data_IF_474858351245
#
_entry.id   IF_474858351245
#
_cell.length_a   1.000
_cell.length_b   1.000
_cell.length_c   1.000
_cell.angle_alpha   90.00
_cell.angle_beta   90.00
_cell.angle_gamma   90.00
#
_symmetry.space_group_name_H-M   'P 1'
#
loop_
_entity.id
_entity.type
_entity.pdbx_description
1 polymer ?
2 polymer ?
3 polymer ?
4 water ?
#
loop_
_entity_poly.entity_id
_entity_poly.type
_entity_poly.pdbx_seq_one_letter_code
_entity_poly.pdbx_strand_id
1 'polydeoxyribonucleotide' '(DT)(DC)' ?
#
# COMPACT_ATOMS: atom_id res chain seq x y z
N UNK B 1 26.46 -3.83 2.24
CA UNK B 1 25.39 -3.87 3.23
C UNK B 1 24.97 -5.32 3.44
N UNK B 2 24.43 -5.59 4.61
CA UNK B 2 23.94 -6.88 4.92
C UNK B 2 22.53 -6.89 4.38
N UNK B 3 22.29 -7.76 3.42
CA UNK B 3 20.99 -7.89 2.84
C UNK B 3 20.23 -8.86 3.68
N UNK B 4 19.01 -8.49 4.02
CA UNK B 4 18.16 -9.30 4.87
C UNK B 4 17.06 -9.89 3.98
N UNK B 5 17.05 -11.20 3.79
CA UNK B 5 16.11 -11.82 2.85
C UNK B 5 15.04 -12.50 3.66
N UNK B 6 13.81 -12.07 3.51
CA UNK B 6 12.72 -12.75 4.22
C UNK B 6 11.98 -13.65 3.28
N UNK B 7 11.57 -14.80 3.77
CA UNK B 7 10.78 -15.68 3.00
C UNK B 7 9.74 -16.30 3.90
N UNK B 8 8.50 -16.39 3.43
CA UNK B 8 8.00 -15.90 2.15
C UNK B 8 7.70 -14.43 2.26
N UNK B 9 7.36 -13.78 1.17
CA UNK B 9 6.98 -12.37 1.26
C UNK B 9 5.53 -12.26 1.68
N UNK B 10 4.75 -13.27 1.39
CA UNK B 10 3.39 -13.29 1.83
C UNK B 10 3.12 -14.66 2.37
N UNK B 11 2.57 -14.76 3.55
CA UNK B 11 2.37 -16.06 4.16
C UNK B 11 0.91 -16.16 4.54
N UNK B 12 0.14 -16.97 3.79
CA UNK B 12 -1.24 -17.25 4.10
C UNK B 12 -1.30 -18.16 5.27
N UNK B 13 -2.07 -17.80 6.27
CA UNK B 13 -2.18 -18.62 7.42
C UNK B 13 -3.62 -18.72 7.75
N UNK B 14 -3.97 -19.74 8.50
CA UNK B 14 -5.28 -19.81 9.07
C UNK B 14 -5.12 -19.35 10.51
N UNK B 15 -6.12 -18.69 11.03
CA UNK B 15 -6.10 -18.31 12.42
C UNK B 15 -5.98 -19.58 13.26
N UNK B 16 -5.16 -19.47 14.28
CA UNK B 16 -4.91 -20.54 15.19
C UNK B 16 -3.80 -21.47 14.75
N UNK B 17 -3.25 -21.35 13.55
CA UNK B 17 -2.23 -22.33 13.31
C UNK B 17 -0.89 -21.67 13.35
N UNK B 18 0.17 -22.41 13.20
CA UNK B 18 1.43 -21.81 13.43
C UNK B 18 1.94 -21.26 12.15
N UNK B 19 2.77 -20.24 12.27
CA UNK B 19 3.36 -19.60 11.15
C UNK B 19 4.84 -19.48 11.46
N UNK B 20 5.65 -19.58 10.43
CA UNK B 20 7.07 -19.44 10.54
C UNK B 20 7.49 -18.53 9.45
N UNK B 21 8.36 -17.60 9.78
CA UNK B 21 8.87 -16.75 8.74
C UNK B 21 10.36 -16.74 8.89
N UNK B 22 11.02 -16.80 7.76
CA UNK B 22 12.44 -16.93 7.70
C UNK B 22 13.04 -15.59 7.31
N UNK B 23 14.20 -15.36 7.88
CA UNK B 23 14.99 -14.24 7.61
C UNK B 23 16.43 -14.73 7.51
N UNK B 24 17.05 -14.46 6.40
CA UNK B 24 18.42 -14.83 6.20
C UNK B 24 19.21 -13.61 5.86
N UNK B 25 20.40 -13.50 6.43
CA UNK B 25 21.25 -12.36 6.22
C UNK B 25 22.32 -12.80 5.25
N UNK B 26 22.82 -11.86 4.47
CA UNK B 26 23.80 -12.18 3.48
C UNK B 26 25.16 -12.37 4.11
N UNK B 27 25.34 -11.88 5.32
CA UNK B 27 26.52 -12.22 6.08
C UNK B 27 26.17 -12.41 7.53
N UNK B 28 27.09 -12.92 8.31
CA UNK B 28 26.81 -13.20 9.69
C UNK B 28 26.43 -11.94 10.36
N UNK B 29 25.44 -12.02 11.21
CA UNK B 29 25.08 -10.84 11.95
C UNK B 29 25.46 -11.00 13.41
N UNK B 30 26.35 -11.95 13.68
CA UNK B 30 26.98 -12.04 14.98
C UNK B 30 27.91 -10.84 15.10
N UNK B 31 27.66 -10.02 16.09
CA UNK B 31 28.45 -8.86 16.33
C UNK B 31 29.82 -9.28 16.84
N UNK B 32 30.82 -8.40 16.82
CA UNK B 32 32.08 -8.80 17.44
C UNK B 32 31.89 -9.19 18.90
N UNK B 33 30.92 -8.63 19.60
CA UNK B 33 30.79 -8.97 21.01
C UNK B 33 30.08 -10.29 21.20
N UNK B 34 29.66 -10.88 20.09
CA UNK B 34 29.20 -12.25 20.09
C UNK B 34 27.70 -12.26 20.22
N UNK B 35 27.10 -11.09 20.42
CA UNK B 35 25.68 -11.00 20.35
C UNK B 35 25.25 -10.90 18.92
N UNK B 36 24.03 -11.33 18.69
CA UNK B 36 23.46 -11.29 17.38
C UNK B 36 22.26 -10.37 17.46
N UNK B 37 22.39 -9.20 16.86
CA UNK B 37 21.37 -8.20 17.01
C UNK B 37 20.35 -8.33 15.89
N UNK B 38 19.58 -9.40 15.95
CA UNK B 38 18.56 -9.70 15.00
C UNK B 38 17.27 -9.43 15.72
N UNK B 39 16.44 -8.60 15.11
CA UNK B 39 15.22 -8.16 15.71
C UNK B 39 14.10 -8.36 14.73
N UNK B 40 12.91 -8.50 15.25
CA UNK B 40 11.74 -8.63 14.45
C UNK B 40 10.81 -7.53 14.90
N UNK B 41 10.16 -6.93 13.93
CA UNK B 41 9.18 -5.91 14.16
C UNK B 41 7.90 -6.33 13.45
N UNK B 42 6.77 -5.95 13.97
CA UNK B 42 5.50 -6.15 13.33
C UNK B 42 4.96 -4.78 13.02
N UNK B 43 4.47 -4.59 11.80
CA UNK B 43 3.82 -3.38 11.44
C UNK B 43 2.42 -3.68 10.94
N UNK B 44 1.48 -2.97 11.51
CA UNK B 44 0.11 -3.04 11.02
C UNK B 44 -0.08 -1.83 10.16
N UNK B 45 -1.01 -1.93 9.18
CA UNK B 45 -1.34 -0.83 8.30
C UNK B 45 -1.55 0.46 9.03
N UNK B 46 -0.83 1.48 8.60
CA UNK B 46 -1.03 2.80 9.13
C UNK B 46 -0.43 3.02 10.50
N UNK B 47 0.34 2.05 11.00
CA UNK B 47 0.91 2.17 12.31
C UNK B 47 2.41 2.02 12.23
N UNK B 48 3.07 2.45 13.29
CA UNK B 48 4.49 2.33 13.41
C UNK B 48 4.77 0.88 13.66
N UNK B 49 5.96 0.43 13.25
CA UNK B 49 6.43 -0.86 13.59
C UNK B 49 6.55 -1.01 15.09
N UNK B 50 6.31 -2.22 15.54
CA UNK B 50 6.44 -2.54 16.92
C UNK B 50 7.46 -3.63 17.08
N UNK B 51 8.31 -3.48 18.09
CA UNK B 51 9.36 -4.41 18.37
C UNK B 51 8.75 -5.65 18.95
N UNK B 52 9.10 -6.80 18.38
CA UNK B 52 8.61 -8.06 18.93
C UNK B 52 9.72 -8.81 19.64
N UNK B 53 10.82 -8.95 18.95
CA UNK B 53 11.89 -9.83 19.36
C UNK B 53 13.21 -9.12 19.11
N UNK B 54 14.13 -9.30 20.05
CA UNK B 54 15.44 -8.70 19.90
C UNK B 54 16.45 -9.80 20.27
N UNK B 55 17.68 -9.61 19.82
CA UNK B 55 18.74 -10.59 20.03
C UNK B 55 18.26 -11.98 19.76
N UNK B 56 17.66 -12.09 18.60
CA UNK B 56 17.24 -13.33 17.98
C UNK B 56 15.99 -13.92 18.60
N UNK B 57 15.97 -14.06 19.91
CA UNK B 57 15.00 -14.92 20.53
C UNK B 57 14.35 -14.32 21.75
N UNK B 58 14.62 -13.06 22.03
CA UNK B 58 14.09 -12.48 23.26
C UNK B 58 12.84 -11.71 22.95
N UNK B 59 11.78 -11.95 23.67
CA UNK B 59 10.57 -11.19 23.47
C UNK B 59 10.67 -9.88 24.20
N UNK B 60 10.32 -8.81 23.48
CA UNK B 60 10.20 -7.52 24.07
C UNK B 60 9.06 -7.54 25.08
N UNK B 61 9.08 -6.68 26.07
CA UNK B 61 8.05 -6.67 27.08
C UNK B 61 6.70 -6.50 26.42
N UNK B 62 5.74 -7.28 26.86
CA UNK B 62 4.40 -7.19 26.33
C UNK B 62 4.12 -8.06 25.12
N UNK B 63 5.14 -8.69 24.55
CA UNK B 63 4.96 -9.53 23.40
C UNK B 63 4.56 -10.90 23.88
N UNK B 64 3.44 -11.41 23.41
CA UNK B 64 2.94 -12.64 24.01
C UNK B 64 3.86 -13.82 23.64
N UNK B 65 3.75 -14.91 24.39
CA UNK B 65 4.72 -16.00 24.27
C UNK B 65 4.49 -16.85 23.04
N UNK B 66 3.51 -16.49 22.23
CA UNK B 66 3.28 -17.23 21.00
C UNK B 66 4.30 -16.81 19.95
N UNK B 67 5.01 -15.70 20.17
CA UNK B 67 6.09 -15.34 19.28
C UNK B 67 7.39 -15.84 19.82
N UNK B 68 8.17 -16.55 19.00
CA UNK B 68 9.47 -16.97 19.40
C UNK B 68 10.36 -16.76 18.19
N UNK B 69 11.63 -16.50 18.46
CA UNK B 69 12.58 -16.35 17.43
C UNK B 69 13.68 -17.34 17.67
N UNK B 70 14.31 -17.78 16.60
CA UNK B 70 15.43 -18.67 16.75
C UNK B 70 16.33 -18.42 15.59
N UNK B 71 17.47 -19.06 15.62
CA UNK B 71 18.35 -19.00 14.49
C UNK B 71 19.70 -18.62 14.98
N UNK B 72 20.65 -18.66 14.08
CA UNK B 72 21.96 -18.20 14.44
C UNK B 72 22.70 -17.86 13.19
N UNK B 73 23.57 -16.88 13.29
CA UNK B 73 24.52 -16.64 12.25
C UNK B 73 23.88 -15.84 11.17
N UNK B 74 23.28 -16.55 10.20
CA UNK B 74 22.65 -15.91 9.07
C UNK B 74 21.22 -16.42 8.85
N UNK B 75 20.73 -17.37 9.61
CA UNK B 75 19.44 -17.93 9.33
C UNK B 75 18.61 -17.83 10.57
N UNK B 76 17.46 -17.18 10.44
CA UNK B 76 16.66 -16.80 11.57
C UNK B 76 15.24 -17.08 11.23
N UNK B 77 14.49 -17.41 12.26
CA UNK B 77 13.12 -17.73 12.11
C UNK B 77 12.34 -17.05 13.20
N UNK B 78 11.21 -16.52 12.81
CA UNK B 78 10.22 -16.08 13.73
C UNK B 78 9.09 -17.07 13.60
N UNK B 79 8.65 -17.60 14.71
CA UNK B 79 7.61 -18.53 14.71
C UNK B 79 6.49 -17.95 15.54
N UNK B 80 5.28 -18.14 15.06
CA UNK B 80 4.08 -17.72 15.81
C UNK B 80 3.31 -18.99 16.07
N UNK B 81 3.16 -19.38 17.33
CA UNK B 81 2.67 -20.72 17.59
C UNK B 81 1.19 -20.88 17.28
N UNK B 82 0.48 -19.75 17.26
CA UNK B 82 -0.97 -19.74 17.08
C UNK B 82 -1.28 -18.35 16.61
N UNK B 83 -1.53 -18.22 15.32
CA UNK B 83 -1.82 -16.94 14.76
C UNK B 83 -3.19 -16.46 15.22
N UNK B 84 -3.24 -15.24 15.76
CA UNK B 84 -4.48 -14.61 16.13
C UNK B 84 -4.70 -13.53 15.12
N UNK B 85 -5.93 -13.07 15.02
CA UNK B 85 -6.27 -12.00 14.10
C UNK B 85 -5.35 -10.77 14.27
N UNK B 86 -5.03 -10.44 15.51
CA UNK B 86 -4.24 -9.25 15.74
C UNK B 86 -2.81 -9.40 15.28
N UNK B 87 -2.44 -10.58 14.81
CA UNK B 87 -1.07 -10.80 14.41
C UNK B 87 -0.88 -10.54 12.95
N UNK B 88 -1.99 -10.27 12.25
CA UNK B 88 -1.94 -10.05 10.83
C UNK B 88 -1.28 -8.69 10.61
N UNK B 89 -0.29 -8.69 9.74
CA UNK B 89 0.45 -7.49 9.52
C UNK B 89 1.69 -7.92 8.80
N UNK B 90 2.65 -7.03 8.79
CA UNK B 90 3.87 -7.24 8.08
C UNK B 90 4.94 -7.37 9.13
N UNK B 91 5.71 -8.43 8.98
CA UNK B 91 6.79 -8.70 9.88
C UNK B 91 8.07 -8.41 9.17
N UNK B 92 8.93 -7.69 9.89
CA UNK B 92 10.25 -7.34 9.36
C UNK B 92 11.29 -7.89 10.30
N UNK B 93 12.28 -8.52 9.73
CA UNK B 93 13.47 -8.81 10.48
C UNK B 93 14.42 -7.67 10.21
N UNK B 94 15.32 -7.46 11.16
CA UNK B 94 16.17 -6.32 11.17
C UNK B 94 17.50 -6.79 11.75
N UNK B 95 18.59 -6.26 11.21
CA UNK B 95 19.89 -6.51 11.80
C UNK B 95 20.43 -5.18 12.27
N UNK B 96 20.93 -5.19 13.49
CA UNK B 96 21.54 -4.00 14.07
C UNK B 96 22.95 -4.30 14.50
N UNK B 97 23.57 -5.28 13.83
CA UNK B 97 24.96 -5.63 14.11
C UNK B 97 25.91 -4.83 13.24
N UNK B 98 25.46 -4.44 12.07
CA UNK B 98 26.34 -3.83 11.08
C UNK B 98 25.72 -2.58 10.55
N UNK B 99 26.55 -1.61 10.13
CA UNK B 99 26.05 -0.40 9.52
C UNK B 99 26.28 -0.56 8.01
N UNK B 100 25.28 -0.22 7.19
CA UNK B 100 24.01 0.30 7.53
C UNK B 100 23.11 -0.74 8.13
N UNK B 101 22.27 -0.23 9.00
CA UNK B 101 21.28 -1.03 9.57
C UNK B 101 20.34 -1.40 8.45
N UNK B 102 19.82 -2.64 8.44
CA UNK B 102 19.02 -3.08 7.30
C UNK B 102 17.90 -3.96 7.83
N UNK B 103 16.79 -3.85 7.11
CA UNK B 103 15.61 -4.62 7.35
C UNK B 103 15.37 -5.55 6.24
N UNK B 104 14.66 -6.64 6.52
CA UNK B 104 14.15 -7.46 5.43
C UNK B 104 12.98 -6.74 4.80
N UNK B 105 12.48 -7.24 3.68
CA UNK B 105 11.49 -6.56 2.89
C UNK B 105 10.12 -6.69 3.48
N UNK B 106 9.96 -7.59 4.43
CA UNK B 106 8.72 -7.73 5.13
C UNK B 106 8.02 -8.96 4.64
N UNK B 107 7.40 -9.67 5.55
CA UNK B 107 6.53 -10.78 5.24
C UNK B 107 5.15 -10.40 5.72
N UNK B 108 4.22 -10.36 4.79
CA UNK B 108 2.89 -10.05 5.14
C UNK B 108 2.17 -11.35 5.47
N UNK B 109 1.62 -11.39 6.65
CA UNK B 109 0.81 -12.48 7.08
C UNK B 109 -0.61 -12.20 6.60
N UNK B 110 -1.17 -13.13 5.85
CA UNK B 110 -2.48 -12.94 5.26
C UNK B 110 -3.35 -14.14 5.63
N UNK B 111 -4.64 -14.02 5.45
CA UNK B 111 -5.54 -15.06 5.84
C UNK B 111 -5.72 -15.99 4.65
N UNK B 112 -5.57 -17.28 4.94
CA UNK B 112 -5.77 -18.32 3.97
C UNK B 112 -7.24 -18.56 3.80
N UNK B 113 -7.63 -18.87 2.58
CA UNK B 113 -8.99 -19.23 2.28
C UNK B 113 -8.96 -20.10 1.02
N UNK B 114 -10.11 -20.62 0.61
CA UNK B 114 -10.12 -21.46 -0.57
C UNK B 114 -9.89 -20.58 -1.80
N UNK B 115 -9.32 -21.18 -2.81
CA UNK B 115 -9.12 -20.45 -4.04
C UNK B 115 -10.44 -19.96 -4.57
N UNK B 116 -10.41 -18.80 -5.21
CA UNK B 116 -11.62 -18.17 -5.73
C UNK B 116 -11.21 -17.51 -7.03
N UNK B 117 -11.90 -17.87 -8.08
CA UNK B 117 -11.62 -17.28 -9.38
C UNK B 117 -12.11 -15.85 -9.35
N UNK B 118 -11.44 -14.96 -10.05
CA UNK B 118 -11.90 -13.59 -10.11
C UNK B 118 -13.17 -13.47 -10.90
N UNK B 119 -14.04 -12.57 -10.50
CA UNK B 119 -15.18 -12.17 -11.32
C UNK B 119 -14.67 -11.01 -12.09
N UNK B 120 -14.66 -11.12 -13.40
CA UNK B 120 -14.01 -10.09 -14.22
C UNK B 120 -15.10 -9.33 -14.97
N UNK B 121 -15.02 -8.01 -14.88
CA UNK B 121 -15.96 -7.10 -15.55
C UNK B 121 -15.14 -6.13 -16.33
N UNK B 122 -15.56 -5.86 -17.56
CA UNK B 122 -14.89 -4.86 -18.38
C UNK B 122 -15.89 -3.79 -18.71
N UNK B 123 -15.40 -2.56 -18.73
CA UNK B 123 -16.26 -1.42 -18.93
C UNK B 123 -15.69 -0.56 -19.98
N UNK B 124 -16.47 -0.30 -21.03
CA UNK B 124 -16.04 0.70 -21.96
C UNK B 124 -16.05 2.07 -21.31
N UNK B 125 -15.40 3.03 -21.96
CA UNK B 125 -15.38 4.38 -21.47
C UNK B 125 -16.77 4.92 -21.37
N UNK B 126 -17.04 5.71 -20.35
CA UNK B 126 -18.31 6.36 -20.27
C UNK B 126 -18.41 7.42 -21.35
N UNK B 127 -19.63 7.70 -21.77
CA UNK B 127 -19.83 8.72 -22.78
C UNK B 127 -19.32 10.07 -22.25
N UNK B 128 -19.55 10.34 -20.96
CA UNK B 128 -19.05 11.55 -20.34
C UNK B 128 -17.57 11.74 -20.50
N UNK B 129 -16.81 10.67 -20.31
CA UNK B 129 -15.38 10.78 -20.41
C UNK B 129 -14.96 11.01 -21.84
N UNK B 130 -15.60 10.29 -22.75
CA UNK B 130 -15.32 10.48 -24.15
C UNK B 130 -15.51 11.92 -24.55
N UNK B 131 -16.50 12.60 -23.99
CA UNK B 131 -16.71 14.02 -24.30
C UNK B 131 -15.52 14.88 -23.87
N UNK B 132 -14.83 14.47 -22.82
CA UNK B 132 -13.62 15.15 -22.36
C UNK B 132 -12.38 14.83 -23.20
N UNK B 133 -12.48 13.86 -24.11
CA UNK B 133 -11.37 13.53 -25.00
C UNK B 133 -10.52 12.38 -24.52
N UNK B 134 -10.94 11.77 -23.41
CA UNK B 134 -10.23 10.64 -22.81
C UNK B 134 -11.05 9.38 -22.91
N UNK B 135 -10.39 8.25 -22.82
CA UNK B 135 -11.08 6.99 -22.89
C UNK B 135 -10.42 6.03 -21.92
N UNK B 136 -11.01 5.79 -20.77
CA UNK B 136 -10.45 4.80 -19.86
C UNK B 136 -11.31 3.58 -19.98
N UNK B 137 -10.67 2.44 -20.22
CA UNK B 137 -11.32 1.18 -20.25
C UNK B 137 -10.97 0.50 -18.95
N UNK B 138 -11.96 0.01 -18.24
CA UNK B 138 -11.69 -0.45 -16.89
C UNK B 138 -12.03 -1.92 -16.84
N UNK B 139 -11.18 -2.65 -16.15
CA UNK B 139 -11.41 -4.03 -15.88
C UNK B 139 -11.31 -4.24 -14.41
N UNK B 140 -12.38 -4.74 -13.83
CA UNK B 140 -12.36 -5.13 -12.43
C UNK B 140 -12.19 -6.62 -12.35
N UNK B 141 -11.35 -7.05 -11.44
CA UNK B 141 -11.12 -8.47 -11.25
C UNK B 141 -11.33 -8.64 -9.80
N UNK B 142 -12.52 -9.08 -9.46
CA UNK B 142 -12.98 -9.02 -8.12
C UNK B 142 -13.07 -10.35 -7.42
N UNK B 143 -12.75 -10.32 -6.13
CA UNK B 143 -13.00 -11.38 -5.18
C UNK B 143 -12.29 -12.65 -5.55
N UNK B 144 -10.99 -12.57 -5.72
CA UNK B 144 -10.22 -13.73 -6.05
C UNK B 144 -9.22 -14.04 -4.96
N UNK B 145 -8.74 -15.26 -5.02
CA UNK B 145 -7.78 -15.78 -4.08
C UNK B 145 -7.10 -16.98 -4.74
N UNK B 146 -5.77 -17.08 -4.68
CA UNK B 146 -4.82 -16.25 -4.00
C UNK B 146 -4.59 -14.95 -4.71
N UNK B 147 -3.76 -14.08 -4.13
CA UNK B 147 -3.67 -12.71 -4.62
C UNK B 147 -2.95 -12.60 -5.92
N UNK B 148 -2.18 -13.61 -6.27
CA UNK B 148 -1.36 -13.54 -7.47
C UNK B 148 -2.22 -13.62 -8.70
N UNK B 149 -2.14 -12.61 -9.52
CA UNK B 149 -2.95 -12.57 -10.69
C UNK B 149 -2.20 -11.77 -11.72
N UNK B 150 -2.41 -12.08 -12.98
CA UNK B 150 -1.76 -11.31 -14.04
C UNK B 150 -2.85 -10.85 -14.95
N UNK B 151 -2.86 -9.56 -15.25
CA UNK B 151 -3.83 -9.03 -16.16
C UNK B 151 -3.11 -8.50 -17.36
N UNK B 152 -3.72 -8.76 -18.50
CA UNK B 152 -3.16 -8.38 -19.78
C UNK B 152 -4.31 -7.73 -20.50
N UNK B 153 -4.02 -6.63 -21.15
CA UNK B 153 -4.96 -5.94 -22.06
C UNK B 153 -4.56 -6.25 -23.46
N UNK B 154 -5.57 -6.53 -24.28
CA UNK B 154 -5.37 -6.71 -25.71
C UNK B 154 -6.35 -5.80 -26.41
N UNK B 155 -5.87 -5.15 -27.45
CA UNK B 155 -6.65 -4.23 -28.23
C UNK B 155 -6.50 -4.77 -29.61
N UNK B 156 -7.61 -5.13 -30.23
CA UNK B 156 -7.59 -5.77 -31.54
C UNK B 156 -6.60 -6.93 -31.60
N UNK B 157 -6.61 -7.70 -30.52
CA UNK B 157 -5.82 -8.91 -30.44
C UNK B 157 -4.35 -8.74 -30.09
N UNK B 158 -3.87 -7.51 -29.92
CA UNK B 158 -2.49 -7.28 -29.58
C UNK B 158 -2.38 -6.80 -28.16
N UNK B 159 -1.41 -7.36 -27.44
CA UNK B 159 -1.15 -6.94 -26.10
C UNK B 159 -0.86 -5.46 -26.05
N UNK B 160 -1.41 -4.81 -25.06
CA UNK B 160 -1.17 -3.41 -24.81
C UNK B 160 -0.71 -3.22 -23.38
N UNK B 161 0.42 -2.61 -23.19
CA UNK B 161 0.92 -2.41 -21.89
C UNK B 161 0.97 -0.95 -21.49
N UNK B 162 1.19 -0.04 -22.44
CA UNK B 162 1.28 1.36 -22.04
C UNK B 162 -0.10 1.92 -21.73
N UNK B 163 -0.15 2.72 -20.68
CA UNK B 163 -1.38 3.37 -20.29
C UNK B 163 -2.20 2.53 -19.38
N UNK B 164 -1.64 1.41 -18.90
CA UNK B 164 -2.37 0.56 -18.03
C UNK B 164 -1.99 0.90 -16.62
N UNK B 165 -2.99 1.04 -15.76
CA UNK B 165 -2.75 1.25 -14.37
C UNK B 165 -3.56 0.29 -13.57
N UNK B 166 -2.87 -0.41 -12.68
CA UNK B 166 -3.49 -1.39 -11.86
C UNK B 166 -3.49 -0.95 -10.45
N UNK B 167 -4.52 -1.37 -9.73
CA UNK B 167 -4.56 -1.10 -8.32
C UNK B 167 -5.10 -2.33 -7.68
N UNK B 168 -4.61 -2.65 -6.50
CA UNK B 168 -5.00 -3.86 -5.82
C UNK B 168 -5.55 -3.50 -4.48
N UNK B 169 -6.61 -4.17 -4.05
CA UNK B 169 -7.06 -3.99 -2.72
C UNK B 169 -6.20 -4.88 -1.83
N UNK B 170 -6.27 -4.61 -0.55
CA UNK B 170 -5.74 -5.50 0.43
C UNK B 170 -6.76 -6.60 0.60
N UNK B 171 -6.39 -7.58 1.36
CA UNK B 171 -7.28 -8.67 1.55
C UNK B 171 -8.55 -8.19 2.23
N UNK B 172 -9.66 -8.64 1.71
CA UNK B 172 -10.96 -8.24 2.18
C UNK B 172 -11.17 -8.84 3.55
N UNK B 173 -11.63 -8.04 4.52
CA UNK B 173 -11.70 -8.54 5.88
C UNK B 173 -12.88 -9.44 5.99
N UNK B 174 -13.80 -9.34 5.06
CA UNK B 174 -15.00 -10.14 5.14
C UNK B 174 -14.82 -11.50 4.52
N UNK B 175 -14.27 -11.56 3.33
CA UNK B 175 -14.18 -12.83 2.66
C UNK B 175 -12.77 -13.24 2.29
N UNK B 176 -11.77 -12.46 2.69
CA UNK B 176 -10.38 -12.82 2.56
C UNK B 176 -9.94 -12.87 1.12
N UNK B 177 -10.75 -12.31 0.21
CA UNK B 177 -10.34 -12.23 -1.17
C UNK B 177 -9.63 -10.94 -1.43
N UNK B 178 -9.10 -10.89 -2.64
CA UNK B 178 -8.46 -9.74 -3.19
C UNK B 178 -9.21 -9.30 -4.40
N UNK B 179 -9.08 -8.02 -4.71
CA UNK B 179 -9.64 -7.51 -5.94
C UNK B 179 -8.61 -6.59 -6.51
N UNK B 180 -8.75 -6.35 -7.79
CA UNK B 180 -7.86 -5.55 -8.52
C UNK B 180 -8.65 -4.80 -9.56
N UNK B 181 -8.18 -3.60 -9.88
CA UNK B 181 -8.74 -2.81 -10.94
C UNK B 181 -7.61 -2.65 -11.91
N UNK B 182 -7.92 -2.71 -13.17
CA UNK B 182 -6.93 -2.45 -14.17
C UNK B 182 -7.60 -1.50 -15.13
N UNK B 183 -6.97 -0.36 -15.36
CA UNK B 183 -7.53 0.67 -16.19
C UNK B 183 -6.54 0.96 -17.31
N UNK B 184 -7.05 0.90 -18.52
CA UNK B 184 -6.29 1.25 -19.69
C UNK B 184 -6.80 2.60 -20.12
N UNK B 185 -5.93 3.59 -20.13
CA UNK B 185 -6.34 4.93 -20.54
C UNK B 185 -5.73 5.26 -21.85
N UNK B 186 -6.58 5.67 -22.77
CA UNK B 186 -6.22 6.05 -24.12
C UNK B 186 -6.80 7.43 -24.34
N UNK B 187 -6.38 8.07 -25.38
CA UNK B 187 -7.10 9.24 -25.87
C UNK B 187 -8.38 8.72 -26.55
N UNK B 188 -9.38 9.58 -26.69
CA UNK B 188 -10.59 9.21 -27.39
C UNK B 188 -10.21 8.82 -28.83
N UNK B 189 -9.25 9.53 -29.41
CA UNK B 189 -8.88 9.24 -30.82
C UNK B 189 -8.26 7.87 -30.97
N UNK B 190 -7.34 7.54 -30.10
CA UNK B 190 -6.77 6.20 -30.07
C UNK B 190 -7.84 5.14 -29.79
N UNK B 191 -8.69 5.40 -28.82
CA UNK B 191 -9.79 4.49 -28.52
C UNK B 191 -10.65 4.16 -29.74
N UNK B 192 -10.89 5.18 -30.57
CA UNK B 192 -11.82 5.05 -31.69
C UNK B 192 -11.17 4.40 -32.86
N UNK B 193 -9.86 4.21 -32.82
CA UNK B 193 -9.14 3.54 -33.90
C UNK B 193 -9.08 2.04 -33.68
N UNK B 194 -9.66 1.51 -32.60
CA UNK B 194 -9.63 0.07 -32.38
C UNK B 194 -11.01 -0.45 -32.12
N UNK B 195 -11.20 -1.74 -32.33
CA UNK B 195 -12.52 -2.33 -32.22
C UNK B 195 -12.64 -3.13 -30.93
N UNK B 196 -11.71 -4.04 -30.69
CA UNK B 196 -11.93 -5.00 -29.63
C UNK B 196 -11.01 -4.68 -28.47
N UNK B 197 -11.58 -4.68 -27.28
CA UNK B 197 -10.82 -4.44 -26.07
C UNK B 197 -11.00 -5.63 -25.18
N UNK B 198 -9.90 -6.19 -24.72
CA UNK B 198 -9.91 -7.41 -23.96
C UNK B 198 -9.07 -7.24 -22.71
N UNK B 199 -9.68 -7.55 -21.59
CA UNK B 199 -9.02 -7.71 -20.33
C UNK B 199 -8.87 -9.24 -20.15
N UNK B 200 -7.62 -9.72 -20.00
CA UNK B 200 -7.33 -11.16 -19.83
C UNK B 200 -6.63 -11.35 -18.53
N UNK B 201 -7.17 -12.22 -17.69
CA UNK B 201 -6.68 -12.42 -16.34
C UNK B 201 -6.15 -13.86 -16.25
N UNK B 202 -4.91 -14.04 -15.83
CA UNK B 202 -4.38 -15.35 -15.55
C UNK B 202 -4.32 -15.48 -14.05
N UNK B 203 -4.95 -16.53 -13.56
CA UNK B 203 -5.05 -16.77 -12.16
C UNK B 203 -4.96 -18.28 -11.99
N UNK B 204 -4.45 -18.69 -10.85
CA UNK B 204 -4.19 -20.09 -10.62
C UNK B 204 -5.45 -20.94 -10.70
N UNK B 205 -6.61 -20.33 -10.55
CA UNK B 205 -7.84 -21.06 -10.50
C UNK B 205 -8.26 -21.60 -11.86
N UNK B 206 -7.75 -21.04 -12.96
CA UNK B 206 -7.92 -21.72 -14.22
C UNK B 206 -6.66 -21.84 -15.06
N UNK B 207 -6.73 -22.86 -15.93
CA UNK B 207 -5.66 -23.27 -16.76
C UNK B 207 -5.52 -22.27 -17.88
N UNK B 208 -6.59 -21.56 -18.14
CA UNK B 208 -6.60 -20.63 -19.21
C UNK B 208 -7.00 -19.26 -18.70
N UNK B 209 -6.52 -18.22 -19.36
CA UNK B 209 -6.89 -16.90 -18.90
C UNK B 209 -8.39 -16.70 -18.97
N UNK B 210 -8.89 -15.88 -18.06
CA UNK B 210 -10.24 -15.41 -18.08
C UNK B 210 -10.27 -14.19 -18.99
N UNK B 211 -11.14 -14.18 -19.97
CA UNK B 211 -11.13 -13.14 -20.98
C UNK B 211 -12.48 -12.47 -20.95
N UNK B 212 -12.47 -11.16 -20.78
CA UNK B 212 -13.64 -10.34 -21.00
C UNK B 212 -13.30 -9.30 -22.05
N UNK B 213 -14.20 -9.09 -22.98
CA UNK B 213 -13.92 -8.04 -23.91
C UNK B 213 -15.19 -7.39 -24.35
N UNK B 214 -15.04 -6.33 -25.10
CA UNK B 214 -16.16 -5.78 -25.79
C UNK B 214 -15.65 -5.25 -27.09
N UNK B 215 -16.56 -5.12 -28.06
CA UNK B 215 -16.27 -4.44 -29.31
C UNK B 215 -16.87 -3.04 -29.21
N UNK B 216 -16.04 -2.05 -29.55
CA UNK B 216 -16.44 -0.65 -29.45
C UNK B 216 -17.71 -0.38 -30.27
N UNK B 217 -17.77 -0.99 -31.45
CA UNK B 217 -18.93 -0.93 -32.35
C UNK B 217 -19.95 -2.00 -32.01
N UNK B 218 -20.40 -2.01 -30.76
CA UNK B 218 -21.43 -2.93 -30.28
C UNK B 218 -21.96 -2.26 -29.04
N UNK B 219 -22.89 -2.89 -28.34
CA UNK B 219 -23.53 -2.25 -27.21
C UNK B 219 -24.24 -3.25 -26.29
N UNK C 1 4.63 7.96 30.15
CA UNK C 1 4.48 8.22 28.71
C UNK C 1 5.79 8.67 28.00
N UNK C 2 6.57 7.69 27.57
CA UNK C 2 7.56 7.91 26.58
C UNK C 2 6.79 8.17 25.31
N UNK C 3 7.14 9.23 24.60
CA UNK C 3 6.53 9.52 23.34
C UNK C 3 7.50 10.18 22.42
N UNK C 4 7.42 9.80 21.15
CA UNK C 4 8.10 10.46 20.07
C UNK C 4 6.98 11.01 19.22
N UNK C 5 6.92 12.32 19.08
CA UNK C 5 5.85 12.94 18.34
C UNK C 5 6.49 13.57 17.13
N UNK C 6 6.06 13.16 15.97
CA UNK C 6 6.54 13.73 14.76
C UNK C 6 5.61 14.81 14.25
N UNK C 7 6.17 15.65 13.39
CA UNK C 7 5.40 16.68 12.78
C UNK C 7 4.39 16.03 11.82
N UNK C 8 3.47 16.86 11.33
CA UNK C 8 2.39 16.42 10.52
C UNK C 8 2.80 16.21 9.09
N UNK C 9 1.86 15.70 8.29
CA UNK C 9 2.07 15.39 6.92
C UNK C 9 2.46 16.62 6.14
N UNK C 10 3.26 16.43 5.13
CA UNK C 10 3.76 17.53 4.35
C UNK C 10 3.42 17.26 2.92
N UNK C 11 2.99 18.29 2.23
CA UNK C 11 2.79 18.23 0.82
C UNK C 11 3.69 19.31 0.34
N UNK C 12 4.71 18.98 -0.40
CA UNK C 12 5.64 20.01 -0.84
C UNK C 12 5.86 19.84 -2.32
N UNK C 13 6.43 20.86 -2.93
CA UNK C 13 6.59 20.85 -4.37
C UNK C 13 7.92 20.21 -4.70
N UNK C 14 8.00 19.54 -5.85
CA UNK C 14 9.27 18.97 -6.26
C UNK C 14 10.36 20.04 -6.14
N UNK C 15 11.55 19.64 -5.72
CA UNK C 15 12.67 20.56 -5.62
C UNK C 15 12.74 21.25 -4.27
N UNK C 16 11.66 21.23 -3.51
CA UNK C 16 11.61 21.90 -2.24
C UNK C 16 12.34 21.04 -1.21
N UNK C 17 12.48 21.56 -0.03
CA UNK C 17 13.08 20.81 1.03
C UNK C 17 12.03 20.85 2.12
N UNK C 18 12.11 19.94 3.05
CA UNK C 18 11.15 19.84 4.08
C UNK C 18 11.96 19.51 5.34
N UNK C 19 11.49 19.95 6.49
CA UNK C 19 12.16 19.66 7.74
C UNK C 19 11.12 18.98 8.60
N UNK C 20 11.34 17.73 8.95
CA UNK C 20 10.42 16.95 9.73
C UNK C 20 10.97 16.81 11.11
N UNK C 21 10.14 16.92 12.12
CA UNK C 21 10.64 16.88 13.47
C UNK C 21 10.13 15.67 14.21
N UNK C 22 10.88 15.35 15.23
CA UNK C 22 10.59 14.23 16.06
C UNK C 22 10.89 14.70 17.46
N UNK C 23 9.86 14.97 18.22
CA UNK C 23 9.99 15.45 19.55
C UNK C 23 9.84 14.31 20.56
N UNK C 24 10.80 14.25 21.46
CA UNK C 24 10.91 13.21 22.42
C UNK C 24 10.43 13.71 23.74
N UNK C 25 9.65 12.91 24.42
CA UNK C 25 9.26 13.26 25.77
C UNK C 25 9.20 12.00 26.60
N UNK C 26 9.31 12.20 27.90
CA UNK C 26 9.16 11.14 28.86
C UNK C 26 10.40 10.35 29.16
N UNK C 27 11.51 10.72 28.55
CA UNK C 27 12.75 10.04 28.91
C UNK C 27 13.88 11.03 28.75
N UNK C 28 15.05 10.62 29.18
CA UNK C 28 16.20 11.47 29.13
C UNK C 28 16.71 11.47 27.73
N UNK C 29 16.49 12.59 27.09
CA UNK C 29 16.69 12.71 25.67
C UNK C 29 18.12 12.31 25.27
N UNK C 30 19.10 12.73 26.05
CA UNK C 30 20.50 12.48 25.70
C UNK C 30 20.98 11.06 26.03
N UNK C 31 20.09 10.21 26.51
CA UNK C 31 20.42 8.80 26.70
C UNK C 31 20.11 7.95 25.48
N UNK C 32 19.51 8.53 24.45
CA UNK C 32 19.08 7.78 23.29
C UNK C 32 19.44 8.47 22.03
N UNK C 33 19.69 7.65 21.05
CA UNK C 33 19.85 8.09 19.70
C UNK C 33 18.45 8.12 19.10
N UNK C 34 18.27 9.01 18.16
CA UNK C 34 17.08 9.00 17.37
C UNK C 34 17.48 8.53 16.03
N UNK C 35 16.80 7.51 15.52
CA UNK C 35 17.01 7.02 14.20
C UNK C 35 15.82 7.39 13.36
N UNK C 36 16.11 7.62 12.12
CA UNK C 36 15.06 7.99 11.16
C UNK C 36 15.02 6.90 10.13
N UNK C 37 13.82 6.60 9.66
CA UNK C 37 13.58 5.55 8.75
C UNK C 37 12.55 6.03 7.74
N UNK C 38 12.69 5.54 6.53
CA UNK C 38 11.76 5.83 5.44
C UNK C 38 11.04 4.53 5.20
N UNK C 39 9.78 4.64 4.86
CA UNK C 39 9.06 3.54 4.30
C UNK C 39 8.31 4.02 3.11
N UNK C 40 8.69 3.59 1.91
CA UNK C 40 7.90 3.96 0.75
C UNK C 40 6.64 3.12 0.76
N UNK C 41 5.55 3.64 0.15
CA UNK C 41 4.34 2.83 0.16
C UNK C 41 4.56 1.44 -0.40
N UNK C 42 4.10 0.46 0.37
CA UNK C 42 4.11 -0.91 -0.08
C UNK C 42 5.48 -1.52 -0.05
N UNK C 43 6.40 -0.90 0.67
CA UNK C 43 7.77 -1.39 0.74
C UNK C 43 8.21 -1.40 2.17
N UNK C 44 9.44 -1.84 2.37
CA UNK C 44 9.96 -2.03 3.69
C UNK C 44 10.55 -0.76 4.23
N UNK C 45 11.10 -0.89 5.41
CA UNK C 45 11.73 0.16 6.12
C UNK C 45 13.16 0.29 5.69
N UNK C 46 13.61 1.52 5.55
CA UNK C 46 14.96 1.81 5.18
C UNK C 46 15.50 2.72 6.23
N UNK C 47 16.69 2.44 6.70
CA UNK C 47 17.28 3.27 7.69
C UNK C 47 17.93 4.46 6.99
N UNK C 48 17.64 5.64 7.50
CA UNK C 48 18.21 6.88 7.01
C UNK C 48 19.47 7.26 7.78
N UNK C 49 19.42 7.26 9.09
CA UNK C 49 20.54 7.65 9.89
C UNK C 49 20.12 7.81 11.30
N UNK C 50 21.08 8.11 12.16
CA UNK C 50 20.75 8.50 13.53
C UNK C 50 21.31 9.83 13.80
N UNK C 51 20.73 10.45 14.79
CA UNK C 51 21.19 11.73 15.24
C UNK C 51 21.24 11.65 16.75
N UNK C 52 22.34 12.12 17.26
CA UNK C 52 22.59 12.17 18.67
C UNK C 52 23.56 13.31 18.76
N UNK C 53 23.54 14.06 19.86
CA UNK C 53 24.52 15.13 19.88
C UNK C 53 25.98 14.68 19.80
N UNK C 54 26.66 15.16 18.77
CA UNK C 54 28.02 14.77 18.50
C UNK C 54 28.14 13.46 17.74
N UNK C 55 27.03 12.84 17.40
CA UNK C 55 27.09 11.63 16.62
C UNK C 55 25.93 11.54 15.64
N UNK C 56 26.21 11.85 14.39
CA UNK C 56 25.18 11.80 13.34
C UNK C 56 25.70 10.81 12.31
N UNK C 57 24.94 9.79 12.00
CA UNK C 57 25.40 8.83 11.04
C UNK C 57 24.32 8.70 10.02
N UNK C 58 24.73 8.69 8.76
CA UNK C 58 23.78 8.47 7.68
C UNK C 58 24.01 7.14 7.01
N UNK C 59 22.92 6.57 6.51
CA UNK C 59 22.99 5.55 5.55
C UNK C 59 23.55 6.24 4.31
N UNK C 60 24.52 5.63 3.67
CA UNK C 60 25.16 6.24 2.49
C UNK C 60 24.13 6.68 1.48
N UNK C 61 23.08 5.89 1.35
CA UNK C 61 22.05 6.11 0.36
C UNK C 61 21.39 7.46 0.59
N UNK C 62 21.31 7.90 1.85
CA UNK C 62 20.66 9.17 2.19
C UNK C 62 21.55 10.35 2.47
N UNK C 63 22.84 10.16 2.32
CA UNK C 63 23.79 11.17 2.75
C UNK C 63 23.57 12.54 2.06
N UNK C 64 23.17 12.56 0.80
CA UNK C 64 23.00 13.84 0.14
C UNK C 64 21.59 14.40 0.24
N UNK C 65 20.69 13.66 0.86
CA UNK C 65 19.28 13.90 0.76
C UNK C 65 18.81 14.44 2.12
N UNK C 66 19.32 13.82 3.17
CA UNK C 66 18.92 14.11 4.50
C UNK C 66 20.01 14.82 5.31
N UNK C 67 19.59 15.78 6.13
CA UNK C 67 20.41 16.37 7.15
C UNK C 67 19.69 16.20 8.47
N UNK C 68 20.36 15.59 9.43
CA UNK C 68 19.80 15.41 10.73
C UNK C 68 20.41 16.38 11.68
N UNK C 69 19.56 16.98 12.51
CA UNK C 69 20.03 17.85 13.56
C UNK C 69 19.26 17.53 14.82
N UNK C 70 19.85 17.87 15.96
CA UNK C 70 19.25 17.60 17.26
C UNK C 70 19.27 18.91 18.01
N UNK C 71 18.17 19.21 18.68
CA UNK C 71 18.11 20.38 19.52
C UNK C 71 17.88 19.79 20.90
N UNK C 72 18.94 19.62 21.65
CA UNK C 72 18.85 18.96 22.93
C UNK C 72 18.08 19.77 23.93
N UNK C 73 18.13 21.08 23.80
CA UNK C 73 17.44 21.95 24.71
C UNK C 73 15.97 21.68 24.69
N UNK C 74 15.44 21.34 23.52
CA UNK C 74 14.01 21.19 23.38
C UNK C 74 13.69 19.75 23.10
N UNK C 75 14.72 18.91 23.11
CA UNK C 75 14.54 17.48 23.05
C UNK C 75 13.80 17.11 21.73
N UNK C 76 14.26 17.73 20.66
CA UNK C 76 13.68 17.55 19.36
C UNK C 76 14.81 17.35 18.37
N UNK C 77 14.59 16.44 17.43
CA UNK C 77 15.49 16.27 16.32
C UNK C 77 14.71 16.46 15.06
N UNK C 78 15.47 16.75 14.02
CA UNK C 78 14.93 17.19 12.76
C UNK C 78 15.62 16.40 11.71
N UNK C 79 14.87 16.07 10.69
CA UNK C 79 15.42 15.58 9.49
C UNK C 79 14.99 16.52 8.41
N UNK C 80 15.98 17.07 7.75
CA UNK C 80 15.77 17.96 6.67
C UNK C 80 16.00 17.10 5.45
N UNK C 81 15.06 17.14 4.51
CA UNK C 81 15.23 16.41 3.27
C UNK C 81 15.23 17.40 2.15
N UNK C 82 16.22 17.35 1.26
CA UNK C 82 16.32 18.40 0.30
C UNK C 82 16.09 17.81 -1.07
N UNK C 83 16.05 18.73 -2.03
CA UNK C 83 15.67 18.54 -3.40
C UNK C 83 14.78 17.37 -3.61
N UNK C 84 13.57 17.55 -3.12
CA UNK C 84 12.59 16.49 -3.08
C UNK C 84 12.05 16.18 -4.45
N UNK C 85 11.73 14.91 -4.63
CA UNK C 85 11.09 14.41 -5.83
C UNK C 85 10.03 13.44 -5.34
N UNK C 86 9.22 12.93 -6.26
CA UNK C 86 8.18 12.00 -5.86
C UNK C 86 8.80 10.69 -5.41
N UNK C 87 10.08 10.48 -5.72
CA UNK C 87 10.75 9.32 -5.17
C UNK C 87 10.81 9.42 -3.67
N UNK C 88 10.66 10.62 -3.12
CA UNK C 88 10.74 10.77 -1.69
C UNK C 88 9.41 10.62 -0.99
N UNK C 89 8.34 10.40 -1.75
CA UNK C 89 7.05 10.09 -1.18
C UNK C 89 7.18 8.86 -0.32
N UNK C 90 6.91 9.02 0.97
CA UNK C 90 7.19 7.99 1.90
C UNK C 90 6.58 8.43 3.21
N UNK C 91 6.53 7.48 4.12
CA UNK C 91 6.32 7.78 5.51
C UNK C 91 7.68 7.71 6.15
N UNK C 92 7.98 8.71 6.97
CA UNK C 92 9.24 8.78 7.68
C UNK C 92 8.93 8.62 9.14
N UNK C 93 9.70 7.77 9.78
CA UNK C 93 9.55 7.45 11.18
C UNK C 93 10.79 7.86 11.87
N UNK C 94 10.62 8.37 13.07
CA UNK C 94 11.75 8.35 13.97
C UNK C 94 11.50 7.31 15.05
N UNK C 95 12.59 6.86 15.63
CA UNK C 95 12.52 5.90 16.69
C UNK C 95 13.74 6.14 17.53
N UNK C 96 13.75 5.64 18.74
CA UNK C 96 14.88 5.86 19.61
C UNK C 96 15.64 4.58 19.78
N UNK C 97 16.87 4.73 20.19
CA UNK C 97 17.72 3.61 20.39
C UNK C 97 18.75 3.95 21.43
N UNK C 98 19.13 2.96 22.18
CA UNK C 98 20.28 3.10 23.04
C UNK C 98 20.97 1.77 23.12
N UNK C 99 22.20 1.84 23.59
CA UNK C 99 23.03 0.67 23.78
C UNK C 99 22.32 -0.37 24.57
N UNK C 100 22.28 -1.58 24.01
CA UNK C 100 21.69 -2.70 24.72
C UNK C 100 20.19 -2.71 24.57
N UNK C 101 19.67 -1.81 23.77
CA UNK C 101 18.26 -1.80 23.52
C UNK C 101 18.03 -1.81 22.01
N UNK C 102 16.78 -1.62 21.63
CA UNK C 102 16.35 -1.68 20.26
C UNK C 102 15.39 -0.52 20.00
N UNK C 103 14.81 -0.50 18.82
CA UNK C 103 13.89 0.54 18.45
C UNK C 103 12.60 0.27 19.15
N UNK C 104 12.50 0.70 20.38
CA UNK C 104 11.35 0.30 21.18
C UNK C 104 10.16 1.23 21.07
N UNK C 105 10.43 2.53 20.89
CA UNK C 105 9.37 3.49 20.77
C UNK C 105 9.59 4.17 19.44
N UNK C 106 8.49 4.43 18.76
CA UNK C 106 8.54 5.01 17.47
C UNK C 106 7.64 6.20 17.41
N UNK C 107 7.99 7.16 16.57
CA UNK C 107 7.04 8.20 16.22
C UNK C 107 5.92 7.65 15.38
N UNK C 108 4.88 8.44 15.17
CA UNK C 108 3.69 7.95 14.48
C UNK C 108 3.88 7.93 12.97
N UNK C 109 4.99 8.48 12.51
CA UNK C 109 5.26 8.58 11.11
C UNK C 109 4.82 9.94 10.61
N UNK C 110 5.54 10.41 9.61
CA UNK C 110 5.17 11.60 8.90
C UNK C 110 5.14 11.28 7.43
N UNK C 111 4.00 11.50 6.83
CA UNK C 111 3.82 11.22 5.44
C UNK C 111 4.24 12.45 4.64
N UNK C 112 5.06 12.21 3.62
CA UNK C 112 5.50 13.26 2.74
C UNK C 112 4.97 12.94 1.36
N UNK C 113 4.33 13.93 0.74
CA UNK C 113 3.95 13.84 -0.64
C UNK C 113 4.57 14.98 -1.39
N UNK C 114 5.22 14.67 -2.50
CA UNK C 114 5.90 15.66 -3.29
C UNK C 114 5.18 15.71 -4.59
N UNK C 115 4.63 16.86 -4.92
CA UNK C 115 3.78 17.00 -6.08
C UNK C 115 3.68 18.43 -6.43
N UNK C 116 3.60 18.72 -7.70
CA UNK C 116 3.38 20.07 -8.13
C UNK C 116 1.90 20.30 -8.40
N UNK C 117 1.05 19.27 -8.22
CA UNK C 117 -0.38 19.41 -8.50
C UNK C 117 -1.06 20.47 -7.64
N UNK C 118 -2.10 21.09 -8.18
CA UNK C 118 -2.97 21.98 -7.43
C UNK C 118 -4.11 21.14 -6.98
N UNK C 119 -4.79 21.57 -5.93
CA UNK C 119 -6.03 20.95 -5.52
C UNK C 119 -6.91 20.93 -6.75
N UNK C 120 -7.37 19.75 -7.10
CA UNK C 120 -8.17 19.50 -8.29
C UNK C 120 -9.27 18.51 -7.90
N UNK C 121 -10.52 18.88 -8.17
CA UNK C 121 -11.57 17.96 -7.82
C UNK C 121 -11.58 16.82 -8.84
N UNK C 122 -12.15 15.68 -8.46
CA UNK C 122 -12.22 14.58 -9.35
C UNK C 122 -13.26 14.74 -10.45
N UNK C 123 -12.99 14.13 -11.59
CA UNK C 123 -14.01 13.87 -12.55
C UNK C 123 -14.49 12.49 -12.18
N UNK C 124 -15.79 12.30 -12.21
CA UNK C 124 -16.36 11.02 -11.82
C UNK C 124 -17.10 10.48 -12.99
N UNK C 125 -16.75 9.30 -13.42
CA UNK C 125 -17.35 8.72 -14.55
C UNK C 125 -18.06 7.46 -14.11
N UNK C 126 -19.32 7.32 -14.49
CA UNK C 126 -20.03 6.10 -14.20
C UNK C 126 -19.56 4.96 -15.11
N UNK C 127 -19.46 3.77 -14.56
CA UNK C 127 -19.06 2.59 -15.30
C UNK C 127 -20.23 1.64 -15.31
N UNK C 128 -20.92 1.60 -16.43
CA UNK C 128 -22.07 0.73 -16.61
C UNK C 128 -21.64 -0.33 -17.61
N UNK C 129 -22.13 -1.55 -17.45
CA UNK C 129 -21.74 -2.60 -18.38
C UNK C 129 -22.13 -2.29 -19.83
N UNK C 130 -21.36 -2.86 -20.77
CA UNK C 130 -21.67 -2.78 -22.20
C UNK C 130 -22.82 -3.68 -22.64
N UNK C 131 -23.65 -4.11 -21.69
CA UNK C 131 -24.99 -4.69 -21.98
C UNK C 131 -25.05 -6.14 -22.48
N UNK C 132 -23.90 -6.81 -22.56
CA UNK C 132 -23.86 -8.29 -22.55
C UNK C 132 -23.89 -8.73 -21.07
N UNK C 133 -23.33 -7.87 -20.22
CA UNK C 133 -23.57 -7.93 -18.77
C UNK C 133 -25.00 -7.42 -18.45
N UNK C 134 -26.01 -8.14 -18.94
CA UNK C 134 -27.43 -7.88 -18.62
C UNK C 134 -28.14 -9.23 -18.48
N UNK C 135 -27.47 -10.17 -17.82
CA UNK C 135 -27.90 -11.60 -17.84
C UNK C 135 -27.67 -12.41 -16.55
N UNK C 136 -26.60 -12.09 -15.81
CA UNK C 136 -26.22 -12.87 -14.62
C UNK C 136 -27.04 -12.49 -13.38
N UNK C 137 -26.91 -13.32 -12.34
CA UNK C 137 -27.53 -13.01 -11.05
C UNK C 137 -27.07 -11.64 -10.55
N UNK C 138 -25.78 -11.33 -10.70
CA UNK C 138 -25.20 -10.09 -10.21
C UNK C 138 -24.69 -9.25 -11.35
N UNK C 139 -24.80 -7.94 -11.18
CA UNK C 139 -24.18 -6.99 -12.09
C UNK C 139 -23.15 -6.21 -11.29
N UNK C 140 -22.02 -5.91 -11.93
CA UNK C 140 -21.02 -5.08 -11.36
C UNK C 140 -21.05 -3.75 -12.08
N UNK C 141 -21.11 -2.71 -11.26
CA UNK C 141 -21.09 -1.33 -11.69
C UNK C 141 -19.82 -0.71 -11.13
N UNK C 142 -19.42 0.40 -11.68
CA UNK C 142 -18.34 1.14 -11.02
C UNK C 142 -18.39 2.62 -11.26
N UNK C 143 -17.46 3.31 -10.61
CA UNK C 143 -17.26 4.71 -10.78
C UNK C 143 -15.82 4.87 -10.88
N UNK C 144 -15.42 5.60 -11.91
CA UNK C 144 -14.03 5.95 -12.09
C UNK C 144 -13.90 7.39 -11.58
N UNK C 145 -13.00 7.60 -10.63
CA UNK C 145 -12.76 8.89 -10.01
C UNK C 145 -11.38 9.31 -10.45
N UNK C 146 -11.34 10.23 -11.36
CA UNK C 146 -10.13 10.47 -12.14
C UNK C 146 -9.69 11.91 -11.95
N UNK C 147 -8.39 12.09 -11.75
CA UNK C 147 -7.78 13.38 -11.94
C UNK C 147 -7.93 14.31 -10.78
N UNK C 148 -7.82 13.78 -9.58
CA UNK C 148 -7.95 14.60 -8.39
C UNK C 148 -6.66 14.71 -7.63
N UNK C 149 -6.61 15.74 -6.81
CA UNK C 149 -5.49 15.95 -5.97
C UNK C 149 -5.94 16.91 -4.88
N UNK C 150 -5.50 16.68 -3.65
CA UNK C 150 -4.73 15.58 -3.14
C UNK C 150 -5.68 14.45 -2.75
N UNK C 151 -5.10 13.38 -2.22
CA UNK C 151 -5.88 12.37 -1.54
C UNK C 151 -6.37 13.00 -0.25
N UNK C 152 -7.39 12.45 0.34
CA UNK C 152 -8.17 11.33 -0.17
C UNK C 152 -9.42 11.78 -0.91
N UNK C 153 -10.09 10.77 -1.44
CA UNK C 153 -11.44 10.88 -1.91
C UNK C 153 -12.18 9.80 -1.12
N UNK C 154 -13.43 10.07 -0.78
CA UNK C 154 -14.30 9.07 -0.20
C UNK C 154 -15.33 8.65 -1.23
N UNK C 155 -15.54 7.35 -1.38
CA UNK C 155 -16.54 6.84 -2.30
C UNK C 155 -17.52 6.04 -1.50
N UNK C 156 -18.79 6.34 -1.67
CA UNK C 156 -19.83 5.51 -1.15
C UNK C 156 -20.79 5.25 -2.27
N UNK C 157 -21.67 4.29 -2.05
CA UNK C 157 -22.63 3.94 -3.03
C UNK C 157 -24.00 4.05 -2.44
N UNK C 158 -24.88 4.74 -3.15
CA UNK C 158 -26.19 5.06 -2.63
C UNK C 158 -26.07 5.59 -1.21
N UNK C 159 -25.11 6.51 -1.05
CA UNK C 159 -24.87 7.23 0.19
C UNK C 159 -24.54 6.32 1.38
N UNK C 160 -23.94 5.17 1.12
CA UNK C 160 -23.57 4.24 2.20
C UNK C 160 -24.51 3.06 2.35
N UNK C 161 -25.69 3.17 1.75
CA UNK C 161 -26.70 2.10 1.71
C UNK C 161 -26.18 0.82 1.16
N UNK C 162 -25.45 0.90 0.04
CA UNK C 162 -24.80 -0.26 -0.52
C UNK C 162 -23.41 -0.32 0.09
N UNK C 163 -23.27 -1.10 1.15
CA UNK C 163 -21.97 -1.33 1.76
C UNK C 163 -21.39 -2.67 1.27
N UNK C 164 -22.27 -3.63 1.02
CA UNK C 164 -21.85 -4.94 0.57
C UNK C 164 -21.58 -4.94 -0.93
N UNK C 165 -20.56 -5.67 -1.32
CA UNK C 165 -20.19 -5.83 -2.73
C UNK C 165 -19.34 -4.70 -3.26
N UNK C 166 -18.88 -3.84 -2.37
CA UNK C 166 -18.15 -2.64 -2.74
C UNK C 166 -16.65 -2.89 -2.66
N UNK C 167 -15.94 -2.47 -3.69
CA UNK C 167 -14.49 -2.48 -3.67
C UNK C 167 -14.08 -1.16 -4.14
N UNK C 168 -13.34 -0.47 -3.32
CA UNK C 168 -12.81 0.80 -3.66
C UNK C 168 -11.32 0.59 -3.70
N UNK C 169 -10.76 0.90 -4.84
CA UNK C 169 -9.40 0.55 -5.04
C UNK C 169 -8.51 1.68 -4.62
N UNK C 170 -7.31 1.33 -4.16
CA UNK C 170 -6.40 2.41 -3.84
C UNK C 170 -6.13 3.26 -5.04
N UNK C 171 -5.96 4.56 -4.79
CA UNK C 171 -5.67 5.53 -5.83
C UNK C 171 -4.30 5.32 -6.40
N UNK C 172 -4.15 5.60 -7.68
CA UNK C 172 -2.83 5.57 -8.30
C UNK C 172 -2.59 6.90 -8.98
N UNK C 173 -1.33 7.28 -9.12
CA UNK C 173 -0.95 8.51 -9.78
C UNK C 173 -0.87 8.33 -11.29
N UNK C 174 -1.47 9.27 -12.00
CA UNK C 174 -1.61 9.22 -13.45
C UNK C 174 -1.48 10.66 -13.85
N UNK C 175 -0.29 11.05 -14.31
CA UNK C 175 -0.01 12.43 -14.71
C UNK C 175 -0.21 13.43 -13.52
N UNK C 176 0.46 13.12 -12.40
CA UNK C 176 0.46 13.95 -11.19
C UNK C 176 -0.87 14.02 -10.47
N UNK C 177 -1.89 13.30 -10.94
CA UNK C 177 -3.19 13.37 -10.35
C UNK C 177 -3.60 11.97 -10.01
N UNK C 178 -4.47 11.84 -9.02
CA UNK C 178 -4.91 10.54 -8.60
C UNK C 178 -6.08 10.07 -9.39
N UNK C 179 -6.13 8.77 -9.55
CA UNK C 179 -7.26 8.10 -10.11
C UNK C 179 -7.57 6.90 -9.23
N UNK C 180 -8.85 6.72 -8.97
CA UNK C 180 -9.31 5.62 -8.13
C UNK C 180 -10.54 5.09 -8.86
N UNK C 181 -10.85 3.85 -8.61
CA UNK C 181 -12.12 3.33 -9.06
C UNK C 181 -12.77 2.63 -7.89
N UNK C 182 -14.06 2.43 -8.05
CA UNK C 182 -14.84 1.71 -7.09
C UNK C 182 -15.82 0.89 -7.89
N UNK C 183 -16.06 -0.33 -7.40
CA UNK C 183 -17.02 -1.19 -7.99
C UNK C 183 -17.98 -1.60 -6.93
N UNK C 184 -19.19 -1.91 -7.39
CA UNK C 184 -20.22 -2.42 -6.57
C UNK C 184 -20.90 -3.50 -7.41
N UNK C 185 -21.28 -4.59 -6.77
CA UNK C 185 -21.90 -5.70 -7.44
C UNK C 185 -23.22 -5.74 -6.75
N UNK C 186 -24.29 -5.68 -7.53
CA UNK C 186 -25.65 -5.70 -7.02
C UNK C 186 -26.45 -6.75 -7.77
N UNK C 187 -27.53 -7.23 -7.15
CA UNK C 187 -28.38 -8.16 -7.87
C UNK C 187 -28.94 -7.57 -9.17
N UNK C 188 -28.94 -8.35 -10.24
CA UNK C 188 -29.59 -7.93 -11.47
C UNK C 188 -31.02 -7.43 -11.24
N UNK C 189 -31.72 -8.00 -10.24
CA UNK C 189 -33.01 -7.46 -9.81
C UNK C 189 -32.98 -5.96 -9.63
N UNK C 190 -31.96 -5.51 -8.91
CA UNK C 190 -31.98 -4.18 -8.34
C UNK C 190 -31.48 -3.07 -9.25
N UNK C 191 -30.71 -3.40 -10.28
CA UNK C 191 -30.28 -2.42 -11.28
C UNK C 191 -30.53 -2.95 -12.69
N UNK C 192 -31.06 -2.10 -13.61
CA UNK C 192 -31.33 -0.67 -13.46
C UNK C 192 -32.67 -0.29 -12.85
N UNK C 193 -33.46 -1.25 -12.38
CA UNK C 193 -34.78 -0.90 -11.83
C UNK C 193 -34.67 0.11 -10.70
N UNK C 194 -33.66 -0.06 -9.85
CA UNK C 194 -33.38 0.88 -8.79
C UNK C 194 -32.21 1.73 -9.21
N UNK C 195 -32.18 2.97 -8.73
CA UNK C 195 -31.05 3.84 -9.00
C UNK C 195 -29.85 3.38 -8.22
N UNK C 196 -28.70 3.36 -8.86
CA UNK C 196 -27.46 3.20 -8.12
C UNK C 196 -26.59 4.41 -8.41
N UNK C 197 -26.06 5.01 -7.37
CA UNK C 197 -25.21 6.17 -7.56
C UNK C 197 -23.95 6.08 -6.72
N UNK C 198 -22.84 6.45 -7.32
CA UNK C 198 -21.66 6.52 -6.53
C UNK C 198 -21.51 7.95 -6.08
N UNK C 199 -21.22 8.10 -4.81
CA UNK C 199 -21.11 9.38 -4.19
C UNK C 199 -19.66 9.58 -3.93
N UNK C 200 -19.10 10.60 -4.54
CA UNK C 200 -17.68 10.82 -4.39
C UNK C 200 -17.50 12.14 -3.68
N UNK C 201 -16.75 12.12 -2.59
CA UNK C 201 -16.46 13.35 -1.86
C UNK C 201 -14.95 13.53 -1.89
N UNK C 202 -14.56 14.77 -2.15
CA UNK C 202 -13.17 15.16 -2.15
C UNK C 202 -13.03 16.33 -1.22
N UNK C 203 -12.68 16.05 0.03
CA UNK C 203 -12.67 17.08 1.02
C UNK C 203 -11.77 18.26 0.70
N UNK C 204 -10.65 18.03 0.03
CA UNK C 204 -9.69 19.12 -0.18
C UNK C 204 -10.26 20.17 -1.11
N UNK C 205 -11.14 19.78 -2.02
CA UNK C 205 -11.79 20.74 -2.89
C UNK C 205 -13.22 21.01 -2.47
N UNK C 206 -13.62 20.48 -1.33
CA UNK C 206 -15.00 20.59 -0.87
C UNK C 206 -16.02 20.22 -1.93
N UNK C 207 -15.70 19.22 -2.71
CA UNK C 207 -16.53 18.83 -3.80
C UNK C 207 -17.12 17.45 -3.54
N UNK C 208 -18.40 17.34 -3.83
CA UNK C 208 -19.08 16.07 -3.85
C UNK C 208 -19.72 15.93 -5.20
N UNK C 209 -19.64 14.71 -5.73
CA UNK C 209 -20.22 14.37 -7.00
C UNK C 209 -21.02 13.13 -6.72
N UNK C 210 -22.30 13.15 -7.04
CA UNK C 210 -23.15 11.97 -6.94
C UNK C 210 -23.52 11.58 -8.34
N UNK C 211 -22.81 10.60 -8.90
CA UNK C 211 -23.07 10.10 -10.25
C UNK C 211 -23.95 8.87 -10.22
N UNK C 212 -25.07 9.01 -10.90
CA UNK C 212 -26.02 7.94 -11.10
C UNK C 212 -25.46 7.04 -12.18
N UNK C 213 -25.49 5.73 -11.97
CA UNK C 213 -25.07 4.80 -12.97
C UNK C 213 -26.31 4.43 -13.77
N UNK C 214 -26.34 4.82 -15.02
CA UNK C 214 -27.45 4.53 -15.86
C UNK C 214 -26.98 3.63 -17.01
N UNK C 215 -27.85 2.72 -17.48
CA UNK C 215 -27.46 1.86 -18.58
C UNK C 215 -26.98 2.67 -19.77
N UNK C 216 -26.03 2.13 -20.53
CA UNK C 216 -25.38 2.87 -21.62
C UNK C 216 -26.28 3.24 -22.81
#
# INVERSE_FOLDING_TARGET
>B
DILMTQTPLSLPVSLGDQASISCRSSQSIVHSNGNTYLEWYLQKPGQSPTLLIYKVSNRFSGVPDRFSGSGSGTDFTLKISRVEAEDLGVYYCFQGSHIPLTFGAGTKLEVKRSDAAPTVSIFPPSSEQLTSGGASVVCFLNNFYPKDINVKWKIDGSERQNGVLNSWTDQDSKDSTYSMSSTLTLTKDEYERHNSYTCEATHKTSTSPIVKSFNRNEC
>C
EVQLEESGPELVKPGASVKISCKASGYTFTDYYMNWLRQKPGQGLEWIGWVYPGSIKYNEKFKDKATLTADTSSSIVYMHLSSLTSDDNAVYFCTRWTYGSSFDYWGEGTLLTVSSAKTTPPSVYPLAPGSAAQTNSMVTLGCLVKGYFPEPVTVTWNSGSLSSGVHTFPAVLQSDLYTLSSSVTVPSSTWPSETVTCNVAHPASSTKVDKKIVPR
#
